data_IF_149066775468
#
_entry.id   IF_149066775468
#
_cell.length_a   1.000
_cell.length_b   1.000
_cell.length_c   1.000
_cell.angle_alpha   90.00
_cell.angle_beta   90.00
_cell.angle_gamma   90.00
#
_symmetry.space_group_name_H-M   'P 1'
#
loop_
_entity.id
_entity.type
_entity.pdbx_description
1 polymer ?
#
# COMPACT_ATOMS: atom_id res chain seq x y z
N UNK A 1 -5.59 -27.57 -12.03
CA UNK A 1 -4.30 -28.11 -12.52
C UNK A 1 -3.85 -26.96 -13.51
N UNK A 2 -2.44 -26.83 -13.40
CA UNK A 2 -1.79 -26.27 -14.45
C UNK A 2 -0.77 -27.61 -15.32
N UNK A 3 -0.45 -26.95 -16.61
CA UNK A 3 0.31 -27.32 -17.33
C UNK A 3 1.79 -26.86 -16.87
N UNK A 4 2.35 -27.75 -16.95
CA UNK A 4 4.04 -27.80 -16.91
C UNK A 4 5.02 -27.95 -17.91
N UNK A 5 5.34 -27.31 -18.66
CA UNK A 5 6.36 -27.74 -20.04
C UNK A 5 7.68 -28.07 -19.00
N UNK A 6 8.11 -29.22 -19.76
CA UNK A 6 9.48 -29.42 -19.54
C UNK A 6 10.28 -28.59 -20.64
N UNK A 7 11.83 -27.79 -20.23
CA UNK A 7 12.75 -27.03 -20.92
C UNK A 7 13.74 -27.95 -20.81
N UNK A 8 14.60 -27.31 -22.47
CA UNK A 8 15.89 -27.85 -22.26
C UNK A 8 16.71 -26.62 -22.11
N UNK A 9 17.82 -26.37 -21.78
CA UNK A 9 18.72 -25.52 -21.72
C UNK A 9 19.49 -25.42 -23.29
N UNK A 10 19.50 -24.57 -23.30
CA UNK A 10 20.41 -24.52 -25.14
C UNK A 10 20.87 -22.86 -24.96
N UNK A 11 21.96 -22.98 -25.82
CA UNK A 11 22.42 -21.72 -26.21
C UNK A 11 21.99 -20.92 -27.13
N UNK A 12 21.62 -19.65 -26.62
CA UNK A 12 20.80 -18.71 -27.62
C UNK A 12 22.20 -18.22 -28.62
N UNK A 13 21.46 -18.36 -29.67
CA UNK A 13 22.43 -18.58 -31.15
C UNK A 13 23.00 -16.99 -31.53
N UNK A 14 22.45 -16.23 -30.91
CA UNK A 14 22.79 -14.58 -31.09
C UNK A 14 23.66 -14.15 -29.83
N UNK A 15 23.52 -14.64 -28.26
CA UNK A 15 23.95 -13.75 -27.69
C UNK A 15 25.28 -14.86 -26.79
N UNK A 16 24.97 -16.14 -27.45
CA UNK A 16 25.52 -17.23 -26.38
C UNK A 16 25.03 -17.56 -24.97
N UNK A 17 24.13 -16.62 -24.54
CA UNK A 17 23.10 -16.99 -22.75
C UNK A 17 22.33 -18.31 -23.00
N UNK A 18 22.24 -18.32 -21.86
CA UNK A 18 21.39 -19.93 -21.18
C UNK A 18 20.00 -19.21 -21.81
N UNK A 19 18.71 -20.52 -22.54
CA UNK A 19 17.91 -19.52 -22.86
C UNK A 19 16.95 -21.06 -22.16
N UNK A 20 16.02 -21.33 -22.38
CA UNK A 20 15.25 -22.47 -21.99
C UNK A 20 14.13 -22.59 -23.43
N UNK A 21 14.67 -23.53 -24.02
CA UNK A 21 13.43 -24.27 -25.03
C UNK A 21 12.44 -25.21 -24.43
N UNK A 22 11.25 -24.50 -24.38
CA UNK A 22 10.12 -25.39 -24.64
C UNK A 22 10.02 -26.37 -24.85
N UNK A 23 9.65 -27.92 -24.59
CA UNK A 23 9.30 -29.18 -25.24
C UNK A 23 8.30 -29.78 -25.13
N UNK A 24 7.60 -30.15 -26.24
CA UNK A 24 6.21 -30.35 -26.69
C UNK A 24 5.52 -31.66 -25.31
N UNK A 25 5.91 -31.38 -24.45
CA UNK A 25 6.21 -32.52 -23.16
C UNK A 25 4.61 -31.36 -22.15
N UNK A 26 3.72 -31.96 -21.80
CA UNK A 26 3.07 -31.18 -20.45
C UNK A 26 2.97 -32.41 -19.49
N UNK A 27 3.51 -31.84 -18.68
CA UNK A 27 3.24 -32.37 -16.71
C UNK A 27 1.62 -31.67 -16.18
N UNK A 28 0.84 -32.55 -16.25
CA UNK A 28 -0.19 -32.30 -14.98
C UNK A 28 -0.07 -32.09 -14.19
N UNK A 29 -0.06 -31.13 -13.41
CA UNK A 29 0.74 -30.47 -11.93
C UNK A 29 -0.19 -29.82 -10.89
N UNK A 30 -0.88 -30.51 -9.63
CA UNK A 30 -1.55 -30.28 -8.70
C UNK A 30 -0.85 -28.83 -8.38
N UNK A 31 -2.19 -27.64 -8.56
CA UNK A 31 -1.19 -26.25 -7.67
C UNK A 31 -2.62 -26.25 -6.81
N UNK A 32 -2.33 -25.69 -5.37
CA UNK A 32 -2.94 -25.11 -4.67
C UNK A 32 -3.99 -23.95 -5.35
N UNK A 33 -5.27 -24.18 -5.52
CA UNK A 33 -5.69 -23.09 -6.27
C UNK A 33 -6.35 -21.94 -4.50
N UNK A 34 -5.93 -20.92 -4.28
CA UNK A 34 -6.57 -19.91 -3.37
C UNK A 34 -7.68 -19.10 -4.35
N UNK A 35 -8.35 -19.11 -4.72
CA UNK A 35 -9.42 -18.45 -5.25
C UNK A 35 -10.53 -17.90 -4.66
N UNK A 36 -10.57 -18.70 -3.38
CA UNK A 36 -12.10 -17.55 -2.39
C UNK A 36 -11.18 -17.08 -1.30
N UNK A 37 -11.63 -16.01 -0.89
CA UNK A 37 -11.10 -15.53 0.24
C UNK A 37 -12.25 -14.85 1.28
N UNK A 38 -12.00 -14.98 2.50
CA UNK A 38 -12.78 -13.96 3.40
C UNK A 38 -11.84 -12.77 3.56
N UNK A 39 -12.61 -11.31 3.90
CA UNK A 39 -11.81 -10.25 4.55
C UNK A 39 -11.31 -10.81 6.26
N UNK A 40 -10.22 -10.72 6.49
CA UNK A 40 -9.71 -10.57 8.03
C UNK A 40 -10.63 -9.42 8.86
N UNK A 41 -10.25 -8.60 7.45
CA UNK A 41 -11.01 -7.13 8.39
C UNK A 41 -11.94 -6.40 7.74
N UNK A 42 -12.92 -5.18 7.95
CA UNK A 42 -13.48 -4.24 7.19
C UNK A 42 -13.15 -3.38 8.19
N UNK A 43 -13.14 -2.21 6.99
CA UNK A 43 -12.52 -0.47 7.83
C UNK A 43 -13.83 0.02 6.62
N UNK A 44 -14.53 1.48 7.42
CA UNK A 44 -14.78 2.51 7.02
C UNK A 44 -14.51 3.64 6.04
N UNK A 45 -14.52 3.81 4.78
CA UNK A 45 -13.52 4.69 4.38
C UNK A 45 -14.14 6.02 4.70
N UNK A 46 -12.89 7.26 5.27
CA UNK A 46 -13.39 8.41 5.72
C UNK A 46 -13.71 8.99 4.62
N UNK A 47 -14.21 10.68 4.67
CA UNK A 47 -14.68 11.51 4.10
C UNK A 47 -13.04 11.92 3.05
N UNK A 48 -12.11 12.14 3.36
CA UNK A 48 -10.74 12.05 3.21
C UNK A 48 -9.46 11.59 4.01
N UNK A 49 -8.19 11.71 3.24
CA UNK A 49 -7.05 11.64 4.00
C UNK A 49 -6.31 12.94 4.18
N UNK A 50 -5.12 12.62 5.46
CA UNK A 50 -4.30 13.70 5.21
C UNK A 50 -2.93 13.48 5.26
N UNK A 51 -1.70 13.73 3.98
CA UNK A 51 -0.56 12.94 3.89
C UNK A 51 0.19 13.95 4.71
N UNK A 52 0.82 14.16 5.80
CA UNK A 52 1.93 15.19 6.46
C UNK A 52 2.90 15.38 5.43
N UNK A 53 3.65 16.65 5.03
CA UNK A 53 4.54 16.57 4.22
C UNK A 53 6.10 15.11 4.74
N UNK A 54 6.09 15.03 6.08
CA UNK A 54 7.07 13.84 5.88
C UNK A 54 7.30 13.01 5.03
N UNK A 55 5.98 12.01 4.75
CA UNK A 55 5.46 11.50 3.76
C UNK A 55 5.13 11.54 2.47
N UNK A 56 6.68 12.46 2.11
CA UNK A 56 6.55 13.12 0.70
C UNK A 56 6.22 12.02 -0.54
N UNK A 57 7.40 11.27 -0.30
CA UNK A 57 7.32 10.04 -1.23
C UNK A 57 5.83 9.16 -1.28
N UNK A 58 4.95 9.09 -0.57
CA UNK A 58 3.02 8.45 -0.34
C UNK A 58 2.90 9.70 -1.51
N UNK A 59 2.73 10.95 -1.11
CA UNK A 59 1.94 11.97 -1.90
C UNK A 59 2.97 11.85 -3.63
N UNK A 60 3.86 11.82 -3.96
CA UNK A 60 4.10 11.33 -4.80
C UNK A 60 3.53 10.07 -5.82
N UNK A 61 3.55 9.18 -4.98
CA UNK A 61 3.35 7.88 -5.40
C UNK A 61 1.32 7.75 -6.24
N UNK A 62 0.92 8.30 -4.48
CA UNK A 62 -0.52 9.16 -5.37
C UNK A 62 -1.03 10.13 -6.36
N UNK A 63 0.04 11.03 -6.41
CA UNK A 63 -0.27 11.94 -8.23
C UNK A 63 0.11 10.82 -9.29
N UNK A 64 1.40 9.90 -9.16
CA UNK A 64 1.92 9.28 -9.83
C UNK A 64 0.66 7.92 -10.18
N UNK A 65 -0.31 7.74 -9.61
CA UNK A 65 -1.67 7.10 -9.30
C UNK A 65 -2.74 8.24 -10.43
N UNK A 66 -2.70 9.01 -10.26
CA UNK A 66 -3.19 10.03 -11.44
C UNK A 66 -4.60 10.17 -9.66
N UNK A 67 -4.59 10.26 -8.42
CA UNK A 67 -5.06 10.48 -7.86
C UNK A 67 -4.69 12.22 -7.08
N UNK A 68 -6.20 12.47 -7.45
CA UNK A 68 -6.16 14.18 -7.35
C UNK A 68 -5.60 14.63 -5.86
N UNK A 69 -4.66 15.57 -5.95
CA UNK A 69 -4.27 15.60 -4.18
C UNK A 69 -4.27 17.29 -4.35
N UNK A 70 -4.69 17.79 -3.02
CA UNK A 70 -5.03 19.35 -2.95
C UNK A 70 -3.68 19.32 -1.72
N UNK A 71 -2.76 20.45 -2.31
CA UNK A 71 -1.81 20.54 -1.06
C UNK A 71 -1.91 22.41 -0.26
N UNK A 72 -1.82 21.89 0.94
CA UNK A 72 -2.45 23.08 1.74
C UNK A 72 -1.03 24.36 1.65
N UNK A 73 -1.87 25.37 0.98
CA UNK A 73 -0.92 26.50 1.16
C UNK A 73 -0.12 27.50 2.91
N UNK A 74 -1.15 26.58 3.40
CA UNK A 74 -1.36 27.60 4.78
C UNK A 74 -1.81 26.15 5.93
N UNK A 75 -0.91 26.47 7.29
CA UNK A 75 -0.89 25.91 8.25
C UNK A 75 -2.90 25.83 8.47
N UNK A 76 -3.44 24.52 8.95
CA UNK A 76 -4.70 24.81 9.84
C UNK A 76 -5.20 23.41 10.70
N UNK A 77 -5.66 24.12 11.31
CA UNK A 77 -5.89 22.80 12.74
C UNK A 77 -7.70 22.51 11.89
N UNK A 78 -7.24 20.87 12.42
CA UNK A 78 -8.37 20.24 12.00
C UNK A 78 -8.70 19.14 13.28
N UNK A 79 -9.66 18.61 13.46
CA UNK A 79 -10.39 17.23 13.74
C UNK A 79 -9.64 16.30 13.29
N UNK A 80 -8.80 15.33 13.16
CA UNK A 80 -8.85 14.14 12.46
C UNK A 80 -8.74 12.81 12.82
N UNK A 81 -8.23 12.12 12.27
CA UNK A 81 -7.70 10.92 13.67
C UNK A 81 -6.66 10.12 13.19
N UNK A 82 -5.47 10.29 13.82
CA UNK A 82 -4.15 8.98 14.15
C UNK A 82 -4.33 8.17 14.37
N UNK A 83 -3.33 7.09 13.44
CA UNK A 83 -3.42 6.06 13.37
C UNK A 83 -2.84 5.64 14.75
N UNK A 84 -2.84 5.40 15.70
CA UNK A 84 -1.63 5.10 16.71
C UNK A 84 -1.76 3.61 16.46
N UNK A 85 0.00 3.62 16.42
CA UNK A 85 0.78 2.23 16.23
C UNK A 85 0.66 1.35 17.44
N UNK A 86 0.17 0.09 17.66
CA UNK A 86 0.39 -0.92 18.65
C UNK A 86 1.53 -1.77 18.65
N UNK A 87 1.85 -2.49 17.41
CA UNK A 87 3.02 -3.34 17.15
C UNK A 87 3.31 -3.40 15.54
N UNK A 88 4.18 -3.41 14.88
CA UNK A 88 4.72 -4.01 13.54
C UNK A 88 4.88 -5.27 13.49
N UNK A 89 5.24 -5.74 11.99
CA UNK A 89 5.83 -6.81 11.71
C UNK A 89 6.25 -6.94 10.60
N UNK A 90 7.43 -7.20 10.08
CA UNK A 90 8.22 -7.05 9.02
C UNK A 90 8.10 -8.26 8.42
N UNK A 91 7.70 -8.87 7.23
CA UNK A 91 8.13 -10.54 6.76
C UNK A 91 9.93 -10.59 6.44
N UNK A 92 10.20 -11.67 6.64
CA UNK A 92 11.74 -12.19 6.44
C UNK A 92 11.76 -12.53 5.26
N UNK A 93 10.90 -12.65 4.68
CA UNK A 93 11.05 -13.07 3.05
C UNK A 93 10.72 -11.77 2.10
N UNK A 94 11.25 -11.54 1.34
CA UNK A 94 11.19 -10.79 0.35
C UNK A 94 9.94 -10.77 -0.85
N UNK A 95 9.19 -10.17 -0.86
CA UNK A 95 8.19 -10.44 -2.21
C UNK A 95 8.53 -9.06 -3.44
N UNK A 96 8.69 -9.28 -4.31
CA UNK A 96 9.22 -8.78 -5.33
C UNK A 96 10.22 -7.19 -5.08
N UNK A 97 11.28 -8.49 -4.21
CA UNK A 97 12.74 -7.35 -3.80
C UNK A 97 12.14 -6.18 -2.33
N UNK A 98 10.94 -6.67 -1.89
CA UNK A 98 10.55 -5.68 -0.34
C UNK A 98 9.93 -6.80 0.38
N UNK A 99 10.53 -6.62 1.52
CA UNK A 99 9.94 -7.14 3.08
C UNK A 99 9.01 -6.35 3.23
N UNK A 100 7.64 -6.85 3.26
CA UNK A 100 6.36 -6.53 3.59
C UNK A 100 5.85 -6.20 5.15
N UNK A 101 5.55 -5.20 5.41
CA UNK A 101 5.36 -4.61 6.76
C UNK A 101 3.66 -4.60 7.06
N UNK A 102 3.51 -5.42 8.02
CA UNK A 102 2.15 -5.30 8.64
C UNK A 102 2.20 -4.62 9.83
N UNK A 103 1.09 -3.39 10.03
CA UNK A 103 0.80 -2.91 11.05
C UNK A 103 -0.39 -2.81 11.73
N UNK A 104 -0.36 -3.13 13.27
CA UNK A 104 -1.69 -2.95 14.54
C UNK A 104 -1.86 -1.89 15.24
N UNK A 105 -2.63 -1.34 15.43
CA UNK A 105 -3.39 -0.14 16.18
C UNK A 105 -4.73 0.23 15.50
N UNK A 106 -5.28 1.54 15.98
CA UNK A 106 -6.71 1.74 16.14
C UNK A 106 -6.44 3.45 15.90
N UNK A 107 -7.50 4.12 15.28
CA UNK A 107 -7.60 5.77 14.79
C UNK A 107 -8.01 6.12 16.01
N UNK A 108 -7.43 7.03 16.76
CA UNK A 108 -7.74 7.85 17.65
C UNK A 108 -7.95 9.25 17.04
N UNK A 109 -9.53 9.93 18.13
CA UNK A 109 -9.54 11.72 17.21
C UNK A 109 -8.69 11.87 18.35
N UNK A 110 -7.94 13.27 17.45
CA UNK A 110 -6.96 14.31 17.94
C UNK A 110 -7.78 15.59 17.10
N UNK A 111 -7.36 16.80 17.89
CA UNK A 111 -6.99 18.02 17.15
C UNK A 111 -5.71 18.15 16.72
N UNK A 112 -5.24 18.71 15.17
CA UNK A 112 -3.66 19.01 14.88
C UNK A 112 -3.26 19.74 13.76
N UNK A 113 -2.47 20.56 13.95
CA UNK A 113 -2.25 21.20 13.17
C UNK A 113 -1.74 21.03 11.88
N UNK A 114 -2.45 20.89 10.69
CA UNK A 114 -1.78 20.23 9.47
C UNK A 114 -0.63 21.36 8.89
N UNK A 115 0.59 21.55 8.77
CA UNK A 115 1.28 22.14 8.59
C UNK A 115 1.21 22.31 6.53
N UNK A 116 1.87 23.74 6.77
CA UNK A 116 1.87 23.99 5.07
C UNK A 116 2.66 22.78 4.45
N UNK A 117 1.92 22.31 3.00
CA UNK A 117 2.65 21.08 2.41
C UNK A 117 1.67 20.08 2.74
N UNK A 118 0.80 20.06 3.87
CA UNK A 118 -0.12 18.50 3.81
C UNK A 118 -0.81 18.73 2.48
N UNK A 119 -1.03 17.19 2.10
CA UNK A 119 -1.74 16.73 0.83
C UNK A 119 -3.03 16.33 2.23
N UNK A 120 -3.48 17.05 1.34
CA UNK A 120 -5.79 16.77 1.55
C UNK A 120 -6.05 15.87 0.13
N UNK A 121 -6.39 14.55 0.17
CA UNK A 121 -6.80 13.25 -1.21
C UNK A 121 -8.85 13.39 -0.03
N UNK A 122 -9.77 14.17 -0.87
CA UNK A 122 -10.99 13.47 -0.65
C UNK A 122 -11.42 12.06 -1.11
N UNK A 123 -11.43 10.98 -0.81
CA UNK A 123 -12.46 9.56 -1.29
C UNK A 123 -13.21 9.89 -2.13
N UNK A 124 -13.92 10.96 -2.20
CA UNK A 124 -14.78 11.28 -2.92
C UNK A 124 -14.42 11.76 -4.21
N UNK A 125 -13.83 11.07 -4.96
CA UNK A 125 -13.72 11.18 -6.20
C UNK A 125 -13.33 9.31 -6.78
N UNK A 126 -13.23 9.87 -8.73
CA UNK A 126 -13.50 8.53 -8.98
C UNK A 126 -12.12 7.61 -8.79
N UNK A 127 -10.76 7.60 -8.26
CA UNK A 127 -9.93 7.25 -7.83
C UNK A 127 -10.02 6.56 -6.17
N UNK A 128 -11.37 7.40 -5.33
CA UNK A 128 -11.40 7.16 -4.31
C UNK A 128 -11.12 5.58 -3.48
N UNK A 129 -11.29 5.01 -4.04
CA UNK A 129 -11.26 3.03 -3.64
C UNK A 129 -10.10 3.36 -3.44
N UNK A 130 -9.61 3.18 -4.41
CA UNK A 130 -7.47 3.40 -4.97
C UNK A 130 -6.93 4.26 -3.34
N UNK A 131 -7.43 5.17 -3.53
CA UNK A 131 -6.69 6.56 -2.40
C UNK A 131 -7.02 5.68 -1.12
N UNK A 132 -8.06 4.79 -0.28
CA UNK A 132 -8.63 4.46 0.50
C UNK A 132 -7.48 2.69 0.38
N UNK A 133 -7.49 2.09 -0.36
CA UNK A 133 -6.75 0.83 -0.21
C UNK A 133 -5.37 1.29 -0.23
N UNK A 134 -4.21 2.45 -0.78
CA UNK A 134 -3.02 2.57 -0.53
C UNK A 134 -3.08 3.27 0.82
N UNK A 135 -3.64 4.31 1.00
CA UNK A 135 -3.36 4.92 2.38
C UNK A 135 -4.00 3.94 3.56
N UNK A 136 -4.81 3.42 3.90
CA UNK A 136 -5.53 2.86 4.99
C UNK A 136 -4.32 1.94 5.75
N UNK A 137 -3.98 2.01 6.75
CA UNK A 137 -2.54 1.34 7.24
C UNK A 137 -2.49 -0.46 7.18
N UNK A 138 -3.86 -0.56 7.65
CA UNK A 138 -4.40 -2.35 7.87
C UNK A 138 -4.64 -2.84 6.44
N UNK A 139 -4.50 -1.84 5.35
CA UNK A 139 -4.62 -2.13 3.67
C UNK A 139 -3.27 -3.69 3.68
N UNK A 140 -4.29 -4.65 2.78
CA UNK A 140 -3.15 -5.41 2.53
C UNK A 140 -1.94 -5.29 1.35
N UNK A 141 -2.60 -4.11 -0.06
CA UNK A 141 -1.84 -3.59 -1.11
C UNK A 141 -1.75 -1.88 -0.63
N UNK A 142 -1.23 -1.68 0.57
CA UNK A 142 -1.49 0.16 1.30
C UNK A 142 -0.06 0.16 0.61
N UNK A 143 0.72 1.38 1.06
CA UNK A 143 2.03 2.00 1.06
C UNK A 143 2.44 1.43 2.38
N UNK A 144 2.18 0.87 3.72
CA UNK A 144 2.37 0.48 4.38
C UNK A 144 2.77 -1.33 4.44
N UNK A 145 2.17 -1.51 3.77
CA UNK A 145 2.50 -3.17 2.82
C UNK A 145 3.22 -2.98 2.27
N UNK A 146 3.49 -2.13 1.56
CA UNK A 146 4.84 -2.25 0.28
C UNK A 146 5.92 -1.49 1.13
N UNK A 147 5.87 -1.14 2.47
CA UNK A 147 7.06 -0.85 2.95
C UNK A 147 8.11 0.51 2.45
N UNK A 148 6.63 1.58 2.01
CA UNK A 148 7.09 2.64 1.53
C UNK A 148 6.60 3.96 2.45
N UNK A 149 6.50 3.71 3.92
CA UNK A 149 6.62 4.91 4.86
C UNK A 149 7.31 4.03 6.35
N UNK A 150 8.54 2.78 5.55
CA UNK A 150 9.12 2.49 6.74
C UNK A 150 9.91 3.37 8.07
N UNK A 151 10.29 4.52 6.90
CA UNK A 151 10.97 5.01 7.78
C UNK A 151 10.45 6.39 8.71
N UNK A 152 9.32 6.32 8.22
CA UNK A 152 8.25 7.40 9.18
C UNK A 152 7.87 6.21 10.38
N UNK A 153 7.59 4.89 10.14
CA UNK A 153 7.23 3.90 10.91
C UNK A 153 8.19 4.10 11.81
N UNK A 154 9.35 3.39 11.63
CA UNK A 154 10.53 3.36 12.73
C UNK A 154 10.66 4.58 13.13
N UNK A 155 10.49 5.71 12.92
CA UNK A 155 10.59 7.20 13.32
C UNK A 155 9.10 7.11 14.54
N UNK A 156 8.81 6.25 14.75
CA UNK A 156 7.61 5.75 15.68
C UNK A 156 5.86 6.85 15.07
N UNK A 157 6.28 7.31 13.99
CA UNK A 157 4.79 7.82 13.14
C UNK A 157 4.41 7.46 11.94
N UNK A 158 3.13 7.55 12.02
CA UNK A 158 2.43 7.52 10.59
C UNK A 158 1.71 8.58 10.16
N UNK A 159 2.62 9.16 9.02
CA UNK A 159 2.34 10.90 8.16
C UNK A 159 0.92 10.79 7.31
N UNK A 160 0.02 9.52 8.01
CA UNK A 160 -0.86 9.31 7.63
C UNK A 160 -2.13 9.63 8.53
N UNK A 161 -3.23 10.87 8.26
CA UNK A 161 -4.34 10.73 9.12
C UNK A 161 -5.62 11.04 8.33
N UNK A 162 -6.89 10.71 8.64
CA UNK A 162 -8.21 10.90 8.43
C UNK A 162 -8.96 11.64 8.75
N UNK A 163 -10.28 12.06 7.96
CA UNK A 163 -11.39 13.02 8.37
C UNK A 163 -11.48 12.39 9.80
N UNK A 164 -11.93 12.80 11.05
CA UNK A 164 -12.97 12.31 11.99
C UNK A 164 -14.33 12.28 11.35
N UNK A 165 -14.98 11.21 11.58
CA UNK A 165 -16.47 11.76 11.15
C UNK A 165 -16.84 12.45 12.08
N UNK A 166 -17.82 13.41 11.36
CA UNK A 166 -19.04 14.18 11.90
C UNK A 166 -19.89 13.57 13.02
N UNK A 167 -19.58 14.36 14.65
CA UNK A 167 -20.69 13.56 15.59
C UNK A 167 -21.76 14.52 15.18
N UNK A 168 -22.41 13.23 14.61
CA UNK A 168 -24.58 13.83 14.43
C UNK A 168 -25.19 13.71 15.51
#
# INVERSE_FOLDING_TARGET
MILMGEVDEVRHPNTGEIMLLRRDISIPTPMYEYGTFRPSEIETAPEAYYVLPEGEVAIERLEAHGITVLRYTTERERLVQRFQIDSTRTNSNAFQGRNERTVWGEWVSTTETLPVGTAYVSVNQPLGRLAFTLLEPRSDDGFISWAILDDEIEGGRLPILRESPEVR
#
